data_IF_065371151526
#
_entry.id   IF_065371151526
#
_cell.length_a   1.000
_cell.length_b   1.000
_cell.length_c   1.000
_cell.angle_alpha   90.00
_cell.angle_beta   90.00
_cell.angle_gamma   90.00
#
_symmetry.space_group_name_H-M   'P 1'
#
loop_
_entity.id
_entity.type
_entity.pdbx_description
1 polymer ?
#
# COMPACT_ATOMS: atom_id res chain seq x y z
N UNK A 1 14.91 4.09 19.41
CA UNK A 1 13.40 4.73 19.65
C UNK A 1 12.88 4.80 18.02
N UNK A 2 11.88 4.12 17.99
CA UNK A 2 11.06 3.97 16.50
C UNK A 2 10.37 5.54 16.13
N UNK A 3 11.62 5.70 14.76
CA UNK A 3 11.32 7.01 14.31
C UNK A 3 9.67 7.01 13.60
N UNK A 4 8.49 7.51 13.41
CA UNK A 4 7.22 7.45 13.10
C UNK A 4 7.32 6.93 11.75
N UNK A 5 6.36 6.58 10.99
CA UNK A 5 6.78 5.30 9.93
C UNK A 5 6.67 7.20 8.75
N UNK A 6 7.67 7.71 8.18
CA UNK A 6 7.04 8.55 6.76
C UNK A 6 5.91 8.36 6.51
N UNK A 7 5.19 7.32 6.10
CA UNK A 7 4.24 6.91 5.56
C UNK A 7 3.13 7.14 6.42
N UNK A 8 1.80 7.68 6.40
CA UNK A 8 0.55 8.27 6.96
C UNK A 8 -0.32 7.23 6.46
N UNK A 9 -1.67 7.02 6.98
CA UNK A 9 -3.06 6.74 6.56
C UNK A 9 -3.76 7.18 7.22
N UNK A 10 -5.06 7.51 6.53
CA UNK A 10 -6.40 8.00 7.00
C UNK A 10 -7.15 7.18 7.38
N UNK A 11 -6.27 5.80 7.13
CA UNK A 11 -7.37 4.80 7.30
C UNK A 11 -7.06 4.15 8.91
N UNK A 12 -8.30 3.35 9.71
CA UNK A 12 -7.73 3.03 10.79
C UNK A 12 -8.04 1.44 10.74
N UNK A 13 -7.05 0.90 10.64
CA UNK A 13 -6.92 -0.68 10.81
C UNK A 13 -7.76 -1.23 11.60
N UNK A 14 -8.09 -1.03 13.06
CA UNK A 14 -8.65 -1.38 14.09
C UNK A 14 -10.39 -1.41 14.11
N UNK A 15 -10.86 -0.75 13.65
CA UNK A 15 -12.40 0.17 13.20
C UNK A 15 -13.04 -0.77 12.39
N UNK A 16 -14.05 -1.88 12.81
CA UNK A 16 -15.07 -2.78 11.83
C UNK A 16 -15.29 -1.70 10.91
N UNK A 17 -15.68 -2.56 9.72
CA UNK A 17 -16.36 -1.77 8.45
C UNK A 17 -15.49 -1.91 6.91
N UNK A 18 -15.91 -1.01 6.02
CA UNK A 18 -15.17 -0.77 4.71
C UNK A 18 -14.34 0.44 4.97
N UNK A 19 -13.17 0.48 5.17
CA UNK A 19 -12.31 2.30 4.56
C UNK A 19 -11.93 1.76 3.30
N UNK A 20 -12.07 2.99 2.43
CA UNK A 20 -10.91 3.69 1.12
C UNK A 20 -10.20 4.89 2.02
N UNK A 21 -8.72 4.90 1.49
CA UNK A 21 -8.47 6.02 1.76
C UNK A 21 -7.18 5.59 1.09
N UNK A 22 -5.85 6.46 1.08
CA UNK A 22 -4.48 6.37 0.66
C UNK A 22 -3.41 6.03 1.77
N UNK A 23 -2.37 5.62 1.32
CA UNK A 23 -1.31 5.58 2.07
C UNK A 23 -0.31 6.71 1.48
N UNK A 24 -0.09 7.90 2.22
CA UNK A 24 0.90 8.94 2.18
C UNK A 24 2.09 8.81 1.88
N UNK A 25 2.87 8.69 0.97
CA UNK A 25 4.34 8.41 0.71
C UNK A 25 5.18 9.75 0.20
N UNK A 26 5.71 10.66 1.13
CA UNK A 26 6.66 11.81 1.11
C UNK A 26 7.46 11.79 -0.04
N UNK A 27 7.04 12.42 -1.16
CA UNK A 27 7.66 12.21 -2.18
C UNK A 27 8.40 13.86 -2.78
N UNK A 28 9.49 14.10 -2.29
CA UNK A 28 10.10 15.86 -2.65
C UNK A 28 10.34 15.74 -4.08
N UNK A 29 10.23 16.68 -4.55
CA UNK A 29 10.43 16.93 -6.86
C UNK A 29 10.58 18.58 -6.56
N UNK A 30 11.33 18.50 -7.81
CA UNK A 30 11.55 19.96 -8.08
C UNK A 30 10.79 20.73 -8.26
N UNK A 31 8.97 20.25 -8.75
CA UNK A 31 7.90 20.63 -9.01
C UNK A 31 6.78 20.39 -8.14
N UNK A 32 7.39 19.58 -7.00
CA UNK A 32 6.57 19.99 -5.54
C UNK A 32 7.82 19.88 -4.52
N UNK A 33 7.56 20.48 -3.77
CA UNK A 33 8.68 20.80 -2.45
C UNK A 33 8.13 19.25 -1.34
N UNK A 34 6.90 19.70 -1.00
CA UNK A 34 6.29 18.76 0.30
C UNK A 34 5.54 18.12 -0.89
N UNK A 35 5.93 17.11 -1.68
CA UNK A 35 4.69 16.24 -2.49
C UNK A 35 4.69 15.11 -2.06
N UNK A 36 3.08 14.47 -2.02
CA UNK A 36 3.03 13.28 -1.54
C UNK A 36 2.73 11.84 -3.13
N UNK A 37 2.95 10.77 -2.89
CA UNK A 37 2.36 9.86 -3.57
C UNK A 37 1.34 9.29 -2.75
N UNK A 38 0.24 9.03 -3.20
CA UNK A 38 -1.02 8.28 -2.66
C UNK A 38 -1.30 7.38 -3.22
N UNK A 39 -0.94 6.27 -2.57
CA UNK A 39 -1.76 4.94 -3.19
C UNK A 39 -2.82 4.45 -2.54
N UNK A 40 -3.88 4.03 -3.07
CA UNK A 40 -4.84 3.69 -2.60
C UNK A 40 -5.01 2.73 -1.96
N UNK A 41 -5.48 2.35 -1.03
CA UNK A 41 -5.86 1.56 -0.07
C UNK A 41 -7.04 1.04 0.44
N UNK A 42 -7.58 -0.27 0.39
CA UNK A 42 -8.67 -0.48 1.09
C UNK A 42 -8.67 -1.27 2.02
N UNK A 43 -9.35 -1.55 3.45
CA UNK A 43 -9.29 -1.99 4.88
C UNK A 43 -10.87 -2.59 5.03
N UNK A 44 -10.89 -3.58 4.89
CA UNK A 44 -12.39 -4.36 5.77
C UNK A 44 -11.74 -5.08 7.06
N UNK A 45 -12.50 -4.45 7.92
CA UNK A 45 -12.28 -5.69 9.28
C UNK A 45 -13.91 -5.68 9.25
N UNK A 46 -13.99 -6.84 9.96
CA UNK A 46 -15.50 -7.32 10.75
C UNK A 46 -14.86 -8.69 11.19
N UNK A 47 -15.68 -8.51 12.75
CA UNK A 47 -15.55 -9.87 14.35
C UNK A 47 -13.88 -9.86 14.33
N UNK A 48 -13.66 -11.35 15.09
CA UNK A 48 -12.60 -11.46 15.48
C UNK A 48 -11.87 -12.45 14.19
N UNK A 49 -10.49 -12.42 13.48
CA UNK A 49 -10.12 -13.42 12.86
C UNK A 49 -8.60 -12.47 12.29
N UNK A 50 -8.18 -13.81 11.36
CA UNK A 50 -6.66 -13.43 10.42
C UNK A 50 -6.75 -12.11 9.75
N UNK A 51 -5.91 -11.28 9.90
CA UNK A 51 -5.47 -10.24 9.10
C UNK A 51 -4.73 -11.51 7.45
N UNK A 52 -5.31 -10.61 6.55
CA UNK A 52 -4.69 -10.82 5.05
C UNK A 52 -4.43 -9.35 4.37
N UNK A 53 -3.15 -9.56 4.33
CA UNK A 53 -2.74 -8.31 3.26
C UNK A 53 -2.93 -8.32 1.72
N UNK A 54 -3.20 -8.25 1.12
CA UNK A 54 -3.35 -8.26 -0.63
C UNK A 54 -2.68 -7.27 -1.20
N UNK A 55 -1.87 -7.52 -2.37
CA UNK A 55 -1.37 -6.29 -2.78
C UNK A 55 -1.26 -6.67 -4.47
N UNK A 56 -1.38 -5.37 -5.57
CA UNK A 56 -0.91 -5.95 -6.91
C UNK A 56 0.00 -4.77 -7.30
N UNK A 57 0.41 -4.65 -8.23
CA UNK A 57 0.99 -3.68 -9.58
C UNK A 57 2.12 -3.88 -8.74
N UNK A 58 3.13 -4.72 -8.11
CA UNK A 58 4.34 -4.68 -7.54
C UNK A 58 5.74 -4.26 -9.16
N UNK A 59 4.99 -4.47 -10.18
CA UNK A 59 5.22 -3.91 -11.25
C UNK A 59 4.26 -2.86 -11.99
N UNK A 60 4.51 -1.84 -12.46
CA UNK A 60 3.66 -1.10 -13.06
C UNK A 60 2.91 -2.21 -14.66
N UNK A 61 3.58 -2.78 -15.19
CA UNK A 61 3.37 -3.29 -16.63
C UNK A 61 2.70 -4.66 -16.10
N UNK A 62 2.16 -5.10 -14.98
CA UNK A 62 1.45 -5.91 -14.64
C UNK A 62 -0.09 -5.66 -13.85
N UNK A 63 -1.29 -6.24 -14.79
CA UNK A 63 -2.32 -5.44 -14.55
C UNK A 63 -3.68 -6.42 -14.02
N UNK A 64 -3.49 -7.79 -14.10
CA UNK A 64 -4.07 -8.75 -13.85
C UNK A 64 -4.73 -8.70 -12.37
N UNK A 65 -3.66 -8.44 -11.46
CA UNK A 65 -3.73 -8.17 -9.96
C UNK A 65 -4.54 -7.23 -9.84
N UNK A 66 -3.86 -5.85 -9.92
CA UNK A 66 -4.45 -4.16 -10.14
C UNK A 66 -5.77 -4.54 -10.22
N UNK A 67 -6.71 -5.29 -11.35
CA UNK A 67 -7.92 -5.43 -11.53
C UNK A 67 -8.75 -6.17 -10.60
N UNK A 68 -8.63 -7.43 -10.51
CA UNK A 68 -9.27 -8.04 -9.59
C UNK A 68 -9.05 -7.48 -8.43
N UNK A 69 -7.91 -7.22 -7.67
CA UNK A 69 -7.99 -6.27 -6.39
C UNK A 69 -8.95 -5.08 -5.96
N UNK A 70 -8.84 -4.50 -7.73
CA UNK A 70 -10.48 -3.29 -7.48
C UNK A 70 -11.33 -3.32 -7.44
N UNK A 71 -11.44 -4.87 -8.08
CA UNK A 71 -13.05 -4.97 -8.21
C UNK A 71 -13.76 -6.20 -7.02
N UNK A 72 -12.28 -6.75 -6.52
CA UNK A 72 -13.02 -7.25 -5.22
C UNK A 72 -12.99 -6.17 -4.04
N UNK A 73 -12.23 -5.70 -3.87
CA UNK A 73 -12.20 -4.29 -3.11
C UNK A 73 -13.63 -3.03 -3.18
N UNK A 74 -14.31 -3.47 -4.18
CA UNK A 74 -15.42 -3.26 -4.86
C UNK A 74 -16.35 -3.85 -4.21
N UNK A 75 -16.96 -5.37 -4.33
CA UNK A 75 -17.59 -5.88 -4.48
C UNK A 75 -17.59 -6.73 -2.44
N UNK A 76 -16.64 -6.95 -1.84
CA UNK A 76 -16.64 -7.38 -0.88
C UNK A 76 -17.28 -5.89 -0.07
N UNK A 77 -18.20 -6.79 0.96
CA UNK A 77 -19.41 -6.08 2.31
C UNK A 77 -18.37 -7.00 3.87
N UNK A 78 -18.05 -5.79 4.74
CA UNK A 78 -17.56 -6.51 5.94
C UNK A 78 -18.62 -7.38 6.46
N UNK A 79 -19.74 -8.11 6.53
CA UNK A 79 -20.23 -8.77 6.40
C UNK A 79 -19.80 -10.35 6.32
N UNK A 80 -19.09 -10.24 4.97
CA UNK A 80 -18.30 -11.34 3.98
C UNK A 80 -17.38 -11.98 4.72
N UNK A 81 -17.04 -11.10 5.53
CA UNK A 81 -15.19 -10.92 6.05
C UNK A 81 -15.10 -11.34 8.27
N UNK A 82 -14.12 -12.41 7.92
CA UNK A 82 -14.12 -12.66 9.93
C UNK A 82 -12.29 -12.64 9.93
N UNK A 83 -12.24 -11.38 10.59
CA UNK A 83 -10.79 -10.80 10.62
C UNK A 83 -10.40 -9.37 10.10
N UNK A 84 -9.56 -9.38 9.24
CA UNK A 84 -9.29 -7.99 8.73
C UNK A 84 -8.98 -8.15 6.82
N UNK A 85 -9.10 -7.61 6.31
CA UNK A 85 -8.45 -7.81 4.60
C UNK A 85 -7.86 -6.25 4.36
N UNK A 86 -6.52 -6.43 3.95
CA UNK A 86 -5.90 -5.07 3.33
C UNK A 86 -5.50 -5.14 2.51
N UNK A 87 -6.23 -4.31 1.32
CA UNK A 87 -6.17 -4.38 0.03
C UNK A 87 -5.34 -2.90 -0.37
N UNK A 88 -4.41 -3.17 -1.11
CA UNK A 88 -3.45 -2.66 -2.10
C UNK A 88 -3.40 -2.99 -3.40
N UNK A 89 -4.09 -2.40 -4.21
CA UNK A 89 -3.95 -2.67 -5.60
C UNK A 89 -2.87 -2.35 -6.59
N UNK A 90 -2.29 -1.59 -6.31
CA UNK A 90 -1.21 -1.35 -6.93
C UNK A 90 -0.27 -0.61 -5.67
N UNK A 91 0.47 -1.32 -5.70
CA UNK A 91 1.67 -1.26 -4.44
C UNK A 91 2.58 -0.31 -5.14
N UNK A 92 3.19 -0.68 -6.11
CA UNK A 92 4.20 0.78 -6.67
C UNK A 92 3.40 1.26 -7.73
N UNK A 93 2.72 2.31 -7.19
CA UNK A 93 1.87 3.26 -7.86
C UNK A 93 2.28 3.95 -8.95
N UNK A 94 3.70 4.75 -9.03
CA UNK A 94 4.24 5.13 -9.45
C UNK A 94 4.79 4.66 -11.27
N UNK A 95 4.95 3.30 -10.62
CA UNK A 95 5.00 2.39 -12.04
C UNK A 95 4.00 1.94 -12.75
N UNK A 96 2.61 1.61 -11.73
CA UNK A 96 1.59 1.42 -12.59
C UNK A 96 1.00 2.47 -13.67
N UNK A 97 1.05 3.89 -13.07
CA UNK A 97 1.11 5.16 -13.64
C UNK A 97 1.58 5.24 -15.32
N UNK A 98 3.35 4.29 -14.76
CA UNK A 98 4.27 4.89 -16.14
C UNK A 98 3.83 3.68 -16.89
N UNK A 99 3.05 2.64 -16.46
CA UNK A 99 3.05 0.86 -17.42
C UNK A 99 4.74 0.57 -17.51
N UNK A 100 5.39 0.75 -16.21
CA UNK A 100 6.91 0.37 -16.53
C UNK A 100 7.52 -0.94 -15.58
N UNK A 101 7.97 -1.63 -15.21
CA UNK A 101 8.36 -2.48 -14.33
C UNK A 101 8.85 -1.97 -13.54
N UNK A 102 9.83 -0.79 -13.11
CA UNK A 102 10.78 -0.14 -12.19
C UNK A 102 9.76 1.18 -12.09
N UNK A 103 9.97 1.64 -10.50
CA UNK A 103 9.28 2.93 -10.27
C UNK A 103 10.19 3.99 -11.10
N UNK A 104 9.32 4.85 -11.55
CA UNK A 104 10.18 5.98 -12.38
C UNK A 104 10.59 7.39 -11.45
N UNK A 105 10.41 7.33 -10.22
CA UNK A 105 10.71 7.87 -8.99
C UNK A 105 11.95 8.10 -8.09
N UNK A 106 12.59 6.24 -8.56
CA UNK A 106 13.51 5.89 -8.07
C UNK A 106 14.71 4.99 -8.71
N UNK A 107 13.82 4.19 -10.03
CA UNK A 107 14.84 3.57 -10.28
C UNK A 107 14.64 1.90 -9.41
N UNK A 108 14.09 1.97 -8.44
CA UNK A 108 13.72 0.59 -7.63
C UNK A 108 12.79 -0.10 -8.35
N UNK A 109 13.71 -1.72 -8.56
CA UNK A 109 12.41 -2.96 -8.39
C UNK A 109 11.50 -2.89 -7.28
N UNK A 110 10.11 -2.95 -6.94
CA UNK A 110 9.94 -3.42 -5.82
C UNK A 110 9.85 -4.39 -4.83
N UNK A 111 9.73 -5.50 -6.06
CA UNK A 111 10.32 -7.31 -5.32
C UNK A 111 11.53 -7.01 -5.00
N UNK A 112 12.35 -6.09 -4.89
CA UNK A 112 13.91 -6.20 -4.52
C UNK A 112 13.71 -5.09 -3.61
N UNK A 113 13.01 -4.22 -3.07
CA UNK A 113 13.01 -3.28 -2.31
C UNK A 113 12.50 -3.57 -0.42
N UNK A 114 12.06 -5.21 -0.39
CA UNK A 114 12.00 -5.19 0.56
C UNK A 114 13.16 -6.05 1.40
N UNK A 115 13.05 -6.05 2.72
CA UNK A 115 12.09 -5.65 3.67
C UNK A 115 11.61 -3.75 3.74
N UNK A 116 12.16 -3.24 3.24
CA UNK A 116 12.78 -1.28 2.85
C UNK A 116 12.92 -0.80 4.12
N UNK A 117 13.61 0.25 3.89
CA UNK A 117 14.33 1.28 4.96
C UNK A 117 13.24 2.88 5.23
N UNK A 118 13.11 3.18 6.77
CA UNK A 118 12.23 3.81 7.07
C UNK A 118 13.49 5.38 6.49
N UNK A 119 14.21 5.09 6.09
CA UNK A 119 14.97 6.17 5.55
C UNK A 119 14.99 6.60 4.00
N UNK A 120 14.45 5.73 3.76
CA UNK A 120 15.14 5.07 1.98
C UNK A 120 14.43 5.99 1.33
N UNK A 121 14.62 5.41 -0.42
CA UNK A 121 14.12 5.73 -1.07
C UNK A 121 11.99 5.42 -1.15
N UNK A 122 11.39 6.24 -2.14
CA UNK A 122 10.19 5.80 -2.40
C UNK A 122 9.68 4.88 -2.28
N UNK A 123 10.10 3.62 -3.23
CA UNK A 123 9.70 1.95 -3.42
C UNK A 123 10.58 1.62 -1.45
N UNK A 124 11.18 1.91 -0.85
CA UNK A 124 11.80 1.46 0.54
C UNK A 124 10.78 1.58 1.23
N UNK A 125 10.38 2.75 1.31
CA UNK A 125 9.65 3.61 2.39
C UNK A 125 8.12 2.78 2.36
N UNK A 126 7.83 2.51 1.11
CA UNK A 126 6.64 1.89 1.32
C UNK A 126 6.99 0.27 1.51
N UNK A 127 8.03 -0.55 0.97
CA UNK A 127 8.30 -2.08 1.57
C UNK A 127 8.21 -1.89 3.08
N UNK A 128 9.36 -1.01 3.86
CA UNK A 128 9.20 -0.51 4.97
C UNK A 128 7.83 -0.73 5.74
N UNK A 129 6.90 0.04 5.30
CA UNK A 129 5.22 0.79 5.90
C UNK A 129 4.87 -0.87 5.67
N UNK A 130 5.14 -1.59 5.12
CA UNK A 130 4.41 -3.07 4.66
C UNK A 130 5.00 -4.45 5.50
N UNK A 131 6.09 -4.11 5.59
CA UNK A 131 6.54 -5.03 6.47
C UNK A 131 6.47 -4.68 8.06
N UNK A 132 6.50 -3.31 8.60
CA UNK A 132 6.67 -3.15 9.89
C UNK A 132 5.24 -3.15 10.38
N UNK A 133 4.13 -2.40 9.32
CA UNK A 133 3.36 -2.05 10.02
C UNK A 133 1.70 -2.78 9.44
N UNK A 134 2.16 -3.68 7.97
CA UNK A 134 1.11 -4.37 7.51
C UNK A 134 1.53 -6.18 8.09
N UNK A 135 2.24 -6.29 8.24
CA UNK A 135 2.87 -7.54 8.05
C UNK A 135 3.22 -7.99 9.96
N UNK A 136 4.12 -7.21 10.40
CA UNK A 136 4.28 -7.27 11.76
C UNK A 136 3.13 -7.17 12.94
N UNK A 137 2.09 -6.01 12.87
CA UNK A 137 1.11 -5.74 13.48
C UNK A 137 0.00 -6.44 13.61
N UNK A 138 -0.12 -7.88 12.61
CA UNK A 138 -0.92 -8.71 12.27
C UNK A 138 -1.18 -9.90 13.62
#
# INVERSE_FOLDING_TARGET
MSANPRVTTDCNYEVSGKQFGYLDVPSSRNDSAWGLVRLPICVIRNAQGPTVLLTGGSHGDEYEGPLSLLKLARSLSPADVRGRIIILPMLNYPAVLGGTRVSPIDGVNMNRAFPGRSDGTLSQLIAHYLTRVCLDSS
#
